data_IF_630318806772
#
_entry.id   IF_630318806772
#
_cell.length_a   1.000
_cell.length_b   1.000
_cell.length_c   1.000
_cell.angle_alpha   90.00
_cell.angle_beta   90.00
_cell.angle_gamma   90.00
#
_symmetry.space_group_name_H-M   'P 1'
#
loop_
_entity.id
_entity.type
_entity.pdbx_description
1 polymer ?
#
# COMPACT_ATOMS: atom_id res chain seq x y z
N UNK A 1 13.83 19.42 4.58
CA UNK A 1 12.70 18.82 4.28
C UNK A 1 13.21 18.78 2.99
N UNK A 2 13.17 16.62 2.50
CA UNK A 2 13.78 16.20 1.40
C UNK A 2 12.20 16.07 0.85
N UNK A 3 11.27 17.05 0.07
CA UNK A 3 10.62 16.54 -0.95
C UNK A 3 10.78 15.15 -1.78
N UNK A 4 10.16 14.12 -1.21
CA UNK A 4 10.27 12.94 -2.16
C UNK A 4 9.44 13.08 -2.99
N UNK A 5 9.85 12.68 -4.32
CA UNK A 5 9.36 13.02 -5.84
C UNK A 5 8.13 12.02 -5.61
N UNK A 6 8.06 10.99 -5.06
CA UNK A 6 6.67 10.16 -5.30
C UNK A 6 5.25 11.15 -4.21
N UNK A 7 4.36 10.55 -4.54
CA UNK A 7 2.80 10.60 -4.27
C UNK A 7 2.97 10.23 -2.84
N UNK A 8 2.37 10.90 -1.74
CA UNK A 8 2.40 10.51 -0.36
C UNK A 8 2.24 9.05 0.33
N UNK A 9 1.14 8.65 -0.49
CA UNK A 9 1.14 6.93 0.08
C UNK A 9 2.31 6.36 -0.60
N UNK A 10 2.99 6.07 -1.47
CA UNK A 10 3.87 6.05 -1.58
C UNK A 10 5.25 5.77 -1.03
N UNK A 11 5.90 7.42 -0.53
CA UNK A 11 6.93 7.90 0.14
C UNK A 11 6.67 6.61 1.48
N UNK A 12 5.22 7.32 2.03
CA UNK A 12 4.86 5.71 3.49
C UNK A 12 4.99 4.61 3.07
N UNK A 13 4.76 4.17 2.06
CA UNK A 13 5.03 2.77 1.34
C UNK A 13 6.24 2.01 1.50
N UNK A 14 7.05 2.97 1.29
CA UNK A 14 8.29 3.06 0.95
C UNK A 14 9.06 2.94 2.16
N UNK A 15 9.21 3.66 3.03
CA UNK A 15 9.98 3.95 4.67
C UNK A 15 9.31 2.96 5.17
N UNK A 16 8.08 2.35 5.64
CA UNK A 16 7.72 1.32 6.22
C UNK A 16 7.98 0.40 5.64
N UNK A 17 8.78 -0.39 4.33
CA UNK A 17 9.41 -1.44 3.81
C UNK A 17 10.68 -1.34 4.31
N UNK A 18 11.68 -0.46 4.72
CA UNK A 18 12.68 -0.28 5.17
C UNK A 18 12.80 -0.53 6.37
N UNK A 19 12.07 0.11 7.27
CA UNK A 19 11.43 -0.61 8.84
C UNK A 19 11.45 -2.59 9.24
N UNK A 20 10.38 -2.54 7.86
CA UNK A 20 9.93 -3.91 7.97
C UNK A 20 11.28 -5.17 7.49
N UNK A 21 11.65 -4.52 6.73
CA UNK A 21 12.83 -4.98 5.91
C UNK A 21 12.44 -5.80 4.34
N UNK A 22 11.79 -4.98 3.69
CA UNK A 22 11.10 -5.84 2.75
C UNK A 22 11.44 -4.88 1.44
N UNK A 23 12.33 -3.73 1.18
CA UNK A 23 12.48 -2.76 0.45
C UNK A 23 12.68 -3.22 -0.54
N UNK A 24 13.19 -4.34 -1.37
CA UNK A 24 13.51 -4.45 -2.31
C UNK A 24 12.22 -5.17 -3.12
N UNK A 25 11.33 -5.75 -2.74
CA UNK A 25 9.88 -6.60 -3.30
C UNK A 25 9.07 -4.47 -3.44
N UNK A 26 9.51 -4.12 -2.72
CA UNK A 26 8.47 -2.90 -2.57
C UNK A 26 8.98 -1.87 -3.13
N UNK A 27 10.08 -1.81 -3.97
CA UNK A 27 10.91 -0.63 -5.13
C UNK A 27 10.41 -1.33 -6.22
N UNK A 28 10.36 -2.78 -6.59
CA UNK A 28 9.98 -3.44 -7.88
C UNK A 28 8.28 -3.55 -7.77
N UNK A 29 7.16 -3.42 -7.01
CA UNK A 29 6.41 -3.17 -7.04
C UNK A 29 6.19 -1.74 -7.34
N UNK A 30 6.71 -0.52 -6.34
CA UNK A 30 6.47 0.71 -7.24
C UNK A 30 7.15 0.59 -8.29
N UNK A 31 8.01 0.24 -9.04
CA UNK A 31 8.07 0.79 -10.23
C UNK A 31 7.39 0.11 -11.42
N UNK A 32 6.59 -0.47 -10.95
CA UNK A 32 5.53 -1.57 -11.83
C UNK A 32 4.54 -0.69 -11.56
N UNK A 33 4.22 0.03 -10.62
CA UNK A 33 2.56 1.22 -10.65
C UNK A 33 3.27 2.52 -11.33
N UNK A 34 4.55 2.88 -11.12
CA UNK A 34 4.57 4.25 -12.00
C UNK A 34 6.42 3.63 -12.46
N UNK A 35 6.30 4.72 -13.97
CA UNK A 35 7.03 4.78 -14.63
C UNK A 35 8.10 5.45 -14.16
N UNK A 36 8.56 6.17 -13.64
CA UNK A 36 9.38 7.18 -13.04
C UNK A 36 9.99 6.96 -11.49
N UNK A 37 10.38 5.82 -11.15
CA UNK A 37 11.43 5.44 -10.21
C UNK A 37 12.57 5.65 -10.73
N UNK A 38 12.88 7.11 -9.94
CA UNK A 38 14.55 7.57 -9.47
C UNK A 38 14.96 6.60 -8.27
N UNK A 39 15.49 5.80 -8.29
CA UNK A 39 16.62 5.31 -7.65
C UNK A 39 16.88 5.87 -6.33
N UNK A 40 16.10 5.46 -5.61
CA UNK A 40 16.53 5.77 -4.01
C UNK A 40 17.49 5.06 -3.60
N UNK A 41 18.75 6.14 -3.09
CA UNK A 41 19.39 5.17 -1.66
C UNK A 41 19.30 4.71 -0.51
N UNK A 42 18.02 3.90 -0.88
CA UNK A 42 17.71 3.45 0.34
C UNK A 42 18.70 1.77 0.31
N UNK A 43 18.51 1.60 1.92
CA UNK A 43 19.58 0.05 2.29
C UNK A 43 18.43 -1.05 1.61
N UNK A 44 18.65 -1.89 0.07
CA UNK A 44 17.74 -2.40 -0.45
C UNK A 44 18.46 -3.78 1.00
N UNK A 45 16.96 -4.85 1.19
CA UNK A 45 16.67 -5.97 2.02
C UNK A 45 15.72 -6.88 1.33
N UNK A 46 15.77 -7.64 1.03
CA UNK A 46 14.92 -8.65 0.46
C UNK A 46 13.87 -9.33 1.66
N UNK A 47 12.79 -9.25 1.91
CA UNK A 47 11.63 -10.39 2.76
C UNK A 47 12.09 -11.62 2.37
N UNK A 48 12.10 -12.25 0.94
CA UNK A 48 12.53 -13.75 0.70
C UNK A 48 10.91 -14.04 0.64
N UNK A 49 10.56 -15.40 0.84
CA UNK A 49 9.32 -15.75 0.96
C UNK A 49 8.26 -15.10 1.74
N UNK A 50 8.45 -13.65 2.65
CA UNK A 50 7.24 -13.39 3.94
C UNK A 50 6.46 -12.85 3.72
N UNK A 51 5.70 -12.65 2.46
CA UNK A 51 4.77 -11.93 2.06
C UNK A 51 3.98 -11.06 2.97
N UNK A 52 3.72 -11.19 4.22
CA UNK A 52 3.06 -10.77 5.57
C UNK A 52 3.76 -9.24 5.30
N UNK A 53 5.05 -9.69 5.82
CA UNK A 53 6.09 -8.12 5.82
C UNK A 53 5.30 -7.60 4.43
N UNK A 54 5.61 -7.33 3.52
CA UNK A 54 5.06 -6.76 1.86
C UNK A 54 3.71 -6.09 2.21
N UNK A 55 2.85 -7.36 2.27
CA UNK A 55 1.29 -6.62 2.68
C UNK A 55 1.48 -5.59 3.59
N UNK A 56 1.99 -5.72 4.68
CA UNK A 56 1.99 -4.86 5.89
C UNK A 56 2.64 -3.53 5.33
N UNK A 57 3.51 -3.09 4.46
CA UNK A 57 4.22 -1.99 4.14
C UNK A 57 3.32 -1.33 2.86
N UNK A 58 2.74 -2.56 2.32
CA UNK A 58 1.81 -1.52 1.25
C UNK A 58 0.53 -1.16 2.04
N UNK A 59 0.33 -1.71 3.50
CA UNK A 59 -1.01 -1.09 4.14
C UNK A 59 -0.82 0.44 4.80
N UNK A 60 0.28 0.06 5.60
CA UNK A 60 0.98 1.16 6.05
C UNK A 60 1.06 2.39 5.10
N UNK A 61 1.13 2.41 3.90
CA UNK A 61 0.90 3.21 2.64
C UNK A 61 -0.77 3.89 2.26
N UNK A 62 -1.32 2.80 2.22
CA UNK A 62 -2.35 2.74 1.50
C UNK A 62 -3.45 2.60 2.65
N UNK A 63 -3.35 3.04 3.87
CA UNK A 63 -4.26 3.07 5.17
C UNK A 63 -5.76 3.61 4.68
N UNK A 64 -5.56 4.81 4.06
CA UNK A 64 -7.04 5.23 3.86
C UNK A 64 -7.77 4.63 2.06
N UNK A 65 -6.69 3.94 1.85
CA UNK A 65 -7.68 2.99 0.52
C UNK A 65 -7.92 1.76 0.62
N UNK A 66 -8.29 1.84 1.81
CA UNK A 66 -9.11 0.23 2.52
C UNK A 66 -10.45 0.47 2.24
N UNK A 67 -11.13 -1.05 2.03
CA UNK A 67 -12.26 -1.35 1.69
C UNK A 67 -12.75 -2.94 2.27
N UNK A 68 -14.26 -3.08 2.66
CA UNK A 68 -14.44 -4.50 3.23
C UNK A 68 -15.86 -4.56 2.74
N UNK A 69 -15.76 -5.77 2.16
CA UNK A 69 -16.85 -6.44 1.95
C UNK A 69 -18.51 -6.12 2.49
N UNK A 70 -18.98 -5.81 1.73
CA UNK A 70 -20.59 -5.79 2.02
C UNK A 70 -21.63 -7.40 2.36
N UNK A 71 -22.17 -7.38 3.40
CA UNK A 71 -22.71 -8.43 3.07
C UNK A 71 -23.88 -8.58 2.36
N UNK A 72 -24.04 -7.73 1.09
CA UNK A 72 -25.09 -7.23 0.08
C UNK A 72 -24.83 -7.32 -0.83
N UNK A 73 -23.97 -6.77 -1.59
CA UNK A 73 -23.69 -6.81 -2.74
C UNK A 73 -21.96 -5.44 -3.07
N UNK A 74 -21.04 -6.61 -3.53
CA UNK A 74 -19.52 -5.97 -3.46
C UNK A 74 -19.04 -5.28 -2.19
N UNK A 75 -18.02 -3.88 -2.32
CA UNK A 75 -17.48 -3.52 -1.02
C UNK A 75 -17.94 -1.94 -0.75
N UNK A 76 -17.42 -1.66 0.47
CA UNK A 76 -17.59 -0.24 0.66
C UNK A 76 -16.27 -0.07 1.18
N UNK A 77 -15.74 1.54 1.25
CA UNK A 77 -14.64 2.08 1.20
C UNK A 77 -14.51 2.19 2.85
N UNK A 78 -13.40 2.44 3.61
CA UNK A 78 -13.49 2.68 5.53
C UNK A 78 -13.85 4.39 4.93
N UNK A 79 -13.39 4.92 4.29
CA UNK A 79 -13.38 6.53 4.66
C UNK A 79 -14.47 7.42 4.11
N UNK A 80 -15.20 6.80 2.86
CA UNK A 80 -16.27 7.62 2.24
C UNK A 80 -17.80 6.64 2.41
N UNK A 81 -17.49 5.26 2.69
CA UNK A 81 -18.39 4.09 2.69
C UNK A 81 -19.36 4.16 1.53
N UNK A 82 -18.56 4.74 0.19
CA UNK A 82 -19.03 4.36 -1.06
C UNK A 82 -19.15 2.68 -1.66
N UNK A 83 -20.10 2.65 -2.21
CA UNK A 83 -19.98 1.32 -2.90
C UNK A 83 -19.18 0.97 -4.05
N UNK A 84 -18.12 0.04 -3.96
CA UNK A 84 -16.90 0.03 -4.48
C UNK A 84 -16.97 -1.21 -5.10
N UNK A 85 -16.43 -1.78 -6.58
CA UNK A 85 -16.20 -3.36 -7.04
C UNK A 85 -14.71 -3.56 -7.26
N UNK A 86 -14.01 -4.88 -7.03
CA UNK A 86 -13.31 -5.28 -7.63
C UNK A 86 -13.45 -5.04 -9.45
N UNK A 87 -12.38 -4.63 -10.27
CA UNK A 87 -12.30 -4.58 -11.31
C UNK A 87 -11.97 -6.12 -11.88
N UNK A 88 -12.97 -6.36 -13.04
CA UNK A 88 -12.40 -7.93 -13.64
C UNK A 88 -11.40 -8.19 -14.22
N UNK A 89 -10.75 -7.35 -14.27
CA UNK A 89 -9.11 -7.41 -14.49
C UNK A 89 -7.78 -8.03 -13.52
N UNK A 90 -8.84 -7.64 -12.38
CA UNK A 90 -7.32 -7.64 -11.20
C UNK A 90 -7.66 -9.42 -10.68
N UNK A 91 -6.30 -10.16 -9.99
CA UNK A 91 -6.62 -11.53 -9.89
C UNK A 91 -7.62 -12.31 -8.88
N UNK A 92 -7.68 -10.79 -7.93
CA UNK A 92 -8.88 -11.04 -6.65
C UNK A 92 -10.40 -11.03 -7.37
N UNK A 93 -10.62 -10.88 -8.39
CA UNK A 93 -11.87 -10.96 -8.54
C UNK A 93 -13.06 -12.46 -8.38
N UNK A 94 -12.13 -12.90 -8.92
CA UNK A 94 -13.03 -14.24 -8.36
C UNK A 94 -13.03 -14.72 -6.96
N UNK A 95 -12.33 -14.44 -6.08
CA UNK A 95 -11.46 -14.80 -4.52
C UNK A 95 -12.73 -13.92 -3.77
N UNK A 96 -13.11 -12.78 -4.45
CA UNK A 96 -13.50 -11.64 -3.27
C UNK A 96 -13.42 -11.89 -1.97
N UNK A 97 -12.10 -11.64 -1.11
CA UNK A 97 -11.98 -11.90 0.20
C UNK A 97 -12.25 -10.57 1.14
N UNK A 98 -12.74 -10.81 2.42
CA UNK A 98 -13.67 -9.73 3.09
C UNK A 98 -12.62 -8.02 3.52
N UNK A 99 -11.27 -8.16 3.17
CA UNK A 99 -10.85 -7.27 3.35
C UNK A 99 -9.81 -6.94 2.62
N UNK A 100 -9.65 -5.59 1.92
CA UNK A 100 -8.82 -5.25 0.71
C UNK A 100 -8.20 -4.16 1.27
N UNK A 101 -7.15 -3.50 0.54
CA UNK A 101 -6.49 -2.66 -0.17
C UNK A 101 -6.10 -2.35 -1.65
N UNK A 102 -6.81 -1.19 -2.02
CA UNK A 102 -6.82 -0.46 -3.39
C UNK A 102 -5.56 0.27 -3.55
N UNK A 103 -4.82 0.52 -5.05
CA UNK A 103 -4.31 1.23 -5.27
C UNK A 103 -5.05 2.43 -5.94
N UNK A 104 -6.03 2.33 -6.67
CA UNK A 104 -7.21 3.57 -7.32
C UNK A 104 -8.31 3.50 -7.61
N UNK A 105 -9.14 3.90 -7.97
CA UNK A 105 -10.20 3.92 -8.07
C UNK A 105 -10.39 4.34 -9.22
N UNK A 106 -11.15 3.54 -10.36
CA UNK A 106 -11.59 4.11 -11.77
C UNK A 106 -13.40 4.26 -11.81
N UNK A 107 -13.79 5.70 -12.20
CA UNK A 107 -15.38 5.51 -12.27
C UNK A 107 -15.42 5.16 -13.54
N UNK A 108 -16.51 4.44 -13.95
CA UNK A 108 -16.87 4.10 -15.07
C UNK A 108 -18.53 3.91 -15.46
N UNK A 109 -19.39 2.30 -15.05
CA UNK A 109 -20.50 2.90 -14.61
C UNK A 109 -20.78 2.16 -13.62
N UNK A 110 -20.28 1.31 -12.84
CA UNK A 110 -19.90 1.80 -11.28
C UNK A 110 -17.91 1.83 -10.71
N UNK A 111 -17.65 2.19 -9.62
CA UNK A 111 -16.75 2.22 -8.97
C UNK A 111 -15.62 1.57 -8.95
N UNK A 112 -14.74 1.14 -9.40
CA UNK A 112 -14.28 -0.32 -9.49
C UNK A 112 -12.74 0.07 -8.88
N UNK A 113 -12.35 -0.69 -8.06
CA UNK A 113 -10.70 -1.18 -7.23
C UNK A 113 -10.16 -1.54 -8.40
N UNK A 114 -8.61 -0.75 -8.72
CA UNK A 114 -7.44 -1.46 -9.45
C UNK A 114 -6.00 -1.63 -8.74
N UNK A 115 -5.56 -2.66 -9.00
CA UNK A 115 -4.28 -3.16 -7.97
C UNK A 115 -5.09 -3.52 -6.40
N UNK A 116 -5.82 -4.89 -6.38
CA UNK A 116 -6.54 -5.07 -5.32
C UNK A 116 -5.53 -5.90 -4.65
N UNK A 117 -5.19 -5.59 -2.80
CA UNK A 117 -4.48 -6.30 -2.27
C UNK A 117 -5.45 -7.12 -1.22
N UNK A 118 -4.90 -8.31 -0.42
CA UNK A 118 -5.68 -8.60 0.40
C UNK A 118 -4.52 -8.38 2.22
N UNK A 119 -6.07 -7.60 2.62
CA UNK A 119 -4.98 -7.21 4.49
C UNK A 119 -5.93 -8.05 5.20
N UNK A 120 -5.09 -8.16 6.50
CA UNK A 120 -5.74 -8.62 7.72
C UNK A 120 -6.17 -7.03 8.13
N UNK A 121 -7.14 -7.22 8.72
CA UNK A 121 -7.92 -5.76 9.42
C UNK A 121 -7.39 -5.11 11.07
N UNK A 122 -6.41 -5.77 11.11
CA UNK A 122 -5.15 -5.77 12.47
C UNK A 122 -4.33 -4.80 12.07
N UNK A 123 -3.46 -5.34 11.06
CA UNK A 123 -2.79 -4.09 10.40
C UNK A 123 -3.35 -2.39 10.18
N UNK A 124 -4.31 -2.36 9.45
CA UNK A 124 -5.27 -1.33 9.78
C UNK A 124 -5.31 -0.07 10.97
N UNK A 125 -5.51 -1.07 12.40
CA UNK A 125 -5.01 -0.46 13.71
C UNK A 125 -3.94 -0.32 13.86
N UNK A 126 -2.70 -1.09 13.64
CA UNK A 126 -1.27 -1.08 13.88
C UNK A 126 -0.99 0.80 13.50
N UNK A 127 -0.73 -0.13 11.93
CA UNK A 127 -0.25 0.89 11.04
C UNK A 127 -0.72 2.49 10.83
N UNK A 128 -2.15 2.74 11.67
CA UNK A 128 -2.91 3.78 11.73
C UNK A 128 -2.11 5.09 11.91
N UNK A 129 -2.73 6.31 11.77
CA UNK A 129 -2.59 7.62 12.00
C UNK A 129 -1.77 8.03 13.32
N UNK A 130 -1.39 7.12 13.98
CA UNK A 130 -0.97 7.56 15.49
C UNK A 130 0.59 6.66 15.76
N UNK A 131 0.95 5.78 14.41
CA UNK A 131 2.22 5.41 14.41
C UNK A 131 3.44 5.80 13.89
N UNK A 132 3.04 7.40 12.90
CA UNK A 132 4.81 7.60 11.94
C UNK A 132 5.05 9.21 12.43
N UNK A 133 5.18 9.92 13.46
CA UNK A 133 5.95 10.80 13.25
C UNK A 133 7.12 10.46 12.60
N UNK A 134 7.62 10.68 11.21
CA UNK A 134 8.96 10.11 11.17
C UNK A 134 10.01 11.16 11.73
N UNK A 135 10.65 9.92 12.63
CA UNK A 135 11.81 10.58 13.29
C UNK A 135 12.99 11.22 12.24
N UNK A 136 13.11 12.58 12.96
CA UNK A 136 14.12 13.06 12.03
C UNK A 136 15.40 12.46 11.80
N UNK A 137 15.93 11.98 12.44
CA UNK A 137 17.23 11.69 12.80
C UNK A 137 17.72 10.24 12.54
N UNK A 138 16.74 9.16 11.74
CA UNK A 138 17.06 8.22 11.42
C UNK A 138 17.97 8.20 9.99
N UNK A 139 17.37 9.27 9.18
CA UNK A 139 18.25 9.07 7.69
C UNK A 139 19.79 9.36 7.96
N UNK A 140 20.45 8.95 8.82
CA UNK A 140 22.24 9.44 8.57
C UNK A 140 22.64 8.75 7.27
N UNK A 141 23.28 10.06 7.07
CA UNK A 141 24.24 9.86 6.19
C UNK A 141 24.67 8.66 6.11
N UNK A 142 24.98 8.17 4.78
CA UNK A 142 26.20 7.16 4.41
C UNK A 142 26.41 7.21 2.56
N UNK A 143 27.05 8.74 2.86
CA UNK A 143 28.17 8.84 1.59
C UNK A 143 30.00 8.58 2.19
N UNK A 144 30.16 7.15 1.77
CA UNK A 144 31.66 7.49 1.79
C UNK A 144 32.27 6.74 0.43
#
# INVERSE_FOLDING_TARGET
MAEFPLDPPLSKMLLASVDLGCSDEILTIIAMIQTDCEFYKLAVVSAGKNFTKIRKAITAGFFFHGARKDPQEGYRTLVENQPVYIHPSSALFQRQPDWVIYHELVMTTKEFMREVTVVDPRWLVELGPSYHEPNPWRLSKRCA
#
